data_IF_101063713388
#
_entry.id   IF_101063713388
#
_cell.length_a   1.000
_cell.length_b   1.000
_cell.length_c   1.000
_cell.angle_alpha   90.00
_cell.angle_beta   90.00
_cell.angle_gamma   90.00
#
_symmetry.space_group_name_H-M   'P 1'
#
loop_
_entity.id
_entity.type
_entity.pdbx_description
1 polymer ?
#
# COMPACT_ATOMS: atom_id res chain seq x y z
N UNK A 1 4.87 69.04 4.74
CA UNK A 1 5.08 67.72 4.81
C UNK A 1 4.62 66.69 6.07
N UNK A 2 3.90 65.99 5.68
CA UNK A 2 2.85 65.53 6.79
C UNK A 2 3.36 63.97 7.06
N UNK A 3 3.84 63.78 8.60
CA UNK A 3 4.47 62.87 9.16
C UNK A 3 3.69 61.77 9.22
N UNK A 4 3.78 60.24 9.07
CA UNK A 4 3.33 59.08 8.60
C UNK A 4 3.46 58.51 10.62
N UNK A 5 2.59 58.06 11.35
CA UNK A 5 2.64 57.57 12.00
C UNK A 5 2.24 56.10 12.05
N UNK A 6 3.18 55.66 12.44
CA UNK A 6 3.26 54.08 12.44
C UNK A 6 2.41 53.41 13.66
N UNK A 7 1.40 52.79 13.32
CA UNK A 7 0.69 52.02 14.14
C UNK A 7 1.23 50.59 14.32
N UNK A 8 2.20 50.29 15.82
CA UNK A 8 2.53 49.05 16.03
C UNK A 8 1.57 48.68 16.80
N UNK A 9 0.75 47.63 15.32
CA UNK A 9 -0.19 46.15 15.89
C UNK A 9 0.99 44.75 16.62
N UNK A 10 1.16 44.75 17.20
CA UNK A 10 1.49 43.39 17.94
C UNK A 10 0.45 42.53 17.71
N UNK A 11 1.18 40.99 16.80
CA UNK A 11 0.87 40.23 16.69
C UNK A 11 0.36 39.46 17.77
N UNK A 12 -0.53 38.97 18.75
CA UNK A 12 -0.43 38.12 19.84
C UNK A 12 0.10 36.79 19.43
N UNK A 13 0.73 36.37 20.24
CA UNK A 13 1.49 35.51 20.28
C UNK A 13 0.35 34.01 20.54
N UNK A 14 0.09 32.99 19.77
CA UNK A 14 -0.69 31.98 20.36
C UNK A 14 0.12 31.27 21.68
N UNK A 15 -1.18 31.22 23.08
CA UNK A 15 -0.77 30.74 23.98
C UNK A 15 -0.65 28.82 23.60
N UNK A 16 0.62 28.50 24.11
CA UNK A 16 1.21 27.33 23.91
C UNK A 16 -0.27 26.47 24.82
N UNK A 17 -1.35 25.69 23.81
CA UNK A 17 -2.10 24.76 24.52
C UNK A 17 -1.13 23.63 25.21
N UNK A 18 -1.57 23.57 26.50
CA UNK A 18 -0.35 22.68 27.14
C UNK A 18 -1.63 21.13 26.71
N UNK A 19 -0.88 20.28 26.05
CA UNK A 19 -1.15 18.89 25.85
C UNK A 19 -1.54 18.53 27.17
N UNK A 20 -2.98 18.01 27.17
CA UNK A 20 -3.47 17.18 28.44
C UNK A 20 -3.28 15.87 27.97
N UNK A 21 -1.99 15.47 28.82
CA UNK A 21 -1.48 13.70 28.62
C UNK A 21 -2.37 13.08 29.27
N UNK A 22 -3.53 12.50 28.69
CA UNK A 22 -4.83 12.01 29.35
C UNK A 22 -3.78 10.31 29.14
N UNK A 23 -3.73 10.26 30.30
CA UNK A 23 -3.18 8.33 30.35
C UNK A 23 -3.85 7.64 30.06
N UNK A 24 -3.56 6.87 28.83
CA UNK A 24 -4.71 5.73 28.27
C UNK A 24 -5.68 5.07 29.41
N UNK A 25 -6.80 5.13 29.23
CA UNK A 25 -7.71 4.35 30.43
C UNK A 25 -7.26 2.82 30.28
N UNK A 26 -6.97 2.38 31.62
CA UNK A 26 -6.68 1.30 31.60
C UNK A 26 -7.00 0.44 30.65
N UNK A 27 -6.43 -0.53 30.13
CA UNK A 27 -7.28 -1.63 29.16
C UNK A 27 -7.76 -2.72 30.00
N UNK A 28 -8.74 -2.76 30.80
CA UNK A 28 -9.32 -3.40 31.68
C UNK A 28 -10.96 -3.50 31.59
N UNK A 29 -10.89 -2.23 30.64
CA UNK A 29 -12.60 -2.30 30.30
C UNK A 29 -12.95 -2.67 29.04
N UNK A 30 -11.53 -4.00 28.06
CA UNK A 30 -12.19 -4.33 26.87
C UNK A 30 -12.84 -5.68 26.37
N UNK A 31 -13.64 -5.94 27.35
CA UNK A 31 -14.04 -7.27 27.12
C UNK A 31 -15.24 -7.78 26.87
N UNK A 32 -15.76 -6.71 26.44
CA UNK A 32 -17.20 -7.12 26.08
C UNK A 32 -17.15 -7.40 24.35
N UNK A 33 -16.30 -6.14 23.65
CA UNK A 33 -16.11 -6.43 22.45
C UNK A 33 -14.58 -7.24 21.97
N UNK A 34 -14.08 -8.05 22.41
CA UNK A 34 -13.20 -8.91 21.81
C UNK A 34 -13.76 -10.42 21.23
N UNK A 35 -14.76 -10.72 21.29
CA UNK A 35 -15.32 -11.62 20.62
C UNK A 35 -15.67 -11.51 18.83
N UNK A 36 -15.95 -9.97 18.53
CA UNK A 36 -15.96 -9.50 17.61
C UNK A 36 -14.91 -9.42 16.75
N UNK A 37 -13.99 -8.97 17.15
CA UNK A 37 -12.44 -8.82 16.63
C UNK A 37 -11.96 -9.94 16.56
N UNK A 38 -11.91 -10.62 17.44
CA UNK A 38 -11.15 -12.04 17.51
C UNK A 38 -12.15 -12.96 16.68
N UNK A 39 -13.49 -13.34 16.37
CA UNK A 39 -13.98 -14.12 15.04
C UNK A 39 -13.24 -13.34 13.47
N UNK A 40 -13.47 -12.42 13.42
CA UNK A 40 -12.73 -11.79 12.32
C UNK A 40 -11.43 -11.91 11.87
N UNK A 41 -10.25 -11.78 13.42
CA UNK A 41 -8.63 -12.05 12.77
C UNK A 41 -9.20 -13.68 12.63
N UNK A 42 -9.61 -14.27 13.74
CA UNK A 42 -9.51 -16.15 13.17
C UNK A 42 -10.22 -16.33 11.94
N UNK A 43 -10.91 -15.75 11.26
CA UNK A 43 -11.74 -15.59 9.89
C UNK A 43 -10.61 -15.55 8.82
N UNK A 44 -10.06 -14.16 8.85
CA UNK A 44 -8.47 -13.96 8.17
C UNK A 44 -7.61 -14.80 8.30
N UNK A 45 -7.05 -15.51 9.62
CA UNK A 45 -6.06 -16.16 9.47
C UNK A 45 -6.07 -17.40 8.57
N UNK A 46 -7.05 -18.21 8.70
CA UNK A 46 -7.57 -19.31 8.24
C UNK A 46 -6.98 -19.72 6.85
N UNK A 47 -6.56 -18.43 5.94
CA UNK A 47 -6.31 -19.13 4.42
C UNK A 47 -4.50 -18.93 4.13
N UNK A 48 -3.85 -19.88 4.32
CA UNK A 48 -2.07 -20.10 4.01
C UNK A 48 -2.66 -19.70 2.18
N UNK A 49 -1.31 -18.76 1.84
CA UNK A 49 -1.28 -18.51 0.56
C UNK A 49 -0.84 -19.70 0.01
N UNK A 50 -0.88 -20.29 -1.01
CA UNK A 50 -0.23 -21.56 -1.90
C UNK A 50 0.97 -20.91 -2.17
N UNK A 51 2.16 -21.85 -1.98
CA UNK A 51 3.38 -21.97 -2.34
C UNK A 51 3.66 -22.17 -3.86
N UNK A 52 4.23 -20.63 -4.30
CA UNK A 52 4.30 -20.24 -5.81
C UNK A 52 5.39 -20.93 -6.34
N UNK A 53 6.14 -22.15 -6.60
CA UNK A 53 7.09 -22.33 -6.74
C UNK A 53 7.58 -22.52 -8.51
N UNK A 54 8.80 -22.75 -9.21
CA UNK A 54 8.41 -22.75 -10.71
C UNK A 54 8.81 -21.65 -11.71
N UNK A 55 8.57 -19.97 -11.11
CA UNK A 55 8.15 -19.20 -11.66
C UNK A 55 8.79 -17.83 -10.73
N UNK A 56 9.70 -17.23 -11.49
CA UNK A 56 9.57 -15.45 -10.79
C UNK A 56 8.40 -14.82 -10.78
N UNK A 57 8.20 -14.14 -9.69
CA UNK A 57 7.16 -13.05 -9.50
C UNK A 57 8.11 -11.81 -9.32
N UNK A 58 7.49 -10.55 -9.81
CA UNK A 58 8.10 -9.36 -9.40
C UNK A 58 8.15 -8.85 -8.19
N UNK A 59 7.08 -9.68 -7.24
CA UNK A 59 7.53 -9.16 -5.91
C UNK A 59 8.23 -9.81 -5.42
N UNK A 60 8.57 -10.92 -6.10
CA UNK A 60 9.78 -11.67 -5.72
C UNK A 60 11.46 -11.36 -5.58
N UNK A 61 11.36 -11.00 -7.14
CA UNK A 61 12.65 -10.76 -7.62
C UNK A 61 13.00 -9.26 -7.29
N UNK A 62 12.02 -8.33 -6.95
CA UNK A 62 12.69 -7.17 -6.52
C UNK A 62 13.32 -7.28 -5.01
N UNK A 63 13.37 -8.76 -4.19
CA UNK A 63 14.18 -8.46 -3.23
C UNK A 63 15.36 -8.32 -3.44
N UNK A 64 16.53 -7.90 -2.46
CA UNK A 64 18.47 -7.92 -2.65
C UNK A 64 18.39 -9.14 -2.08
N UNK A 65 17.83 -10.15 -1.62
CA UNK A 65 18.38 -11.53 -0.70
C UNK A 65 18.00 -12.35 -2.05
N UNK A 66 19.30 -12.21 -2.63
CA UNK A 66 19.06 -13.50 -3.91
C UNK A 66 18.53 -15.10 -3.28
N UNK A 67 19.66 -15.55 -2.01
CA UNK A 67 18.75 -16.59 -1.46
C UNK A 67 17.47 -16.80 -1.74
N UNK A 68 17.07 -15.97 -1.12
CA UNK A 68 15.66 -15.55 -0.72
C UNK A 68 14.67 -15.78 -2.04
N UNK A 69 15.38 -15.21 -3.17
CA UNK A 69 14.84 -15.45 -4.17
C UNK A 69 14.99 -16.67 -5.28
N UNK A 70 16.05 -17.67 -5.26
CA UNK A 70 16.20 -18.89 -5.29
C UNK A 70 15.44 -19.73 -4.69
N UNK A 71 15.53 -20.05 -3.01
CA UNK A 71 14.05 -20.60 -2.42
C UNK A 71 12.86 -20.58 -2.85
N UNK A 72 12.61 -19.06 -2.92
CA UNK A 72 11.30 -18.94 -3.40
C UNK A 72 10.65 -19.60 -4.83
N UNK A 73 11.91 -19.69 -5.80
CA UNK A 73 11.37 -20.17 -7.41
C UNK A 73 11.37 -21.42 -6.78
N UNK A 74 12.45 -22.22 -6.13
CA UNK A 74 12.30 -23.68 -5.57
C UNK A 74 10.98 -24.15 -4.78
N UNK A 75 10.02 -23.25 -4.38
CA UNK A 75 9.29 -23.52 -3.59
C UNK A 75 9.45 -23.62 -2.07
N UNK A 76 10.96 -23.81 -2.03
CA UNK A 76 11.24 -24.40 -0.60
C UNK A 76 11.07 -23.12 0.28
N UNK A 77 9.98 -21.58 0.44
CA UNK A 77 9.55 -21.32 1.22
C UNK A 77 8.48 -21.92 1.75
N UNK A 78 8.30 -22.67 3.19
CA UNK A 78 7.09 -22.63 3.93
C UNK A 78 5.92 -21.64 3.79
N UNK A 79 4.97 -22.26 3.60
CA UNK A 79 3.64 -21.32 3.59
C UNK A 79 3.56 -20.68 4.94
N UNK A 80 3.75 -18.72 5.17
CA UNK A 80 3.11 -18.70 6.24
C UNK A 80 2.27 -17.94 6.88
N UNK A 81 1.35 -18.46 7.32
CA UNK A 81 0.13 -17.67 7.87
C UNK A 81 0.67 -16.19 7.94
N UNK A 82 -0.51 -15.41 6.61
CA UNK A 82 -0.48 -14.11 7.15
C UNK A 82 -1.38 -13.44 8.49
N UNK A 83 -0.81 -12.44 9.40
CA UNK A 83 -1.29 -11.79 10.26
C UNK A 83 -2.50 -11.48 9.95
N UNK A 84 -3.36 -11.47 11.29
CA UNK A 84 -5.00 -10.89 10.93
C UNK A 84 -4.63 -9.35 10.03
N UNK A 85 -3.92 -8.58 11.00
CA UNK A 85 -3.34 -7.10 10.49
C UNK A 85 -3.08 -6.93 9.28
N UNK A 86 -2.24 -7.92 8.98
CA UNK A 86 -1.66 -7.80 7.80
C UNK A 86 -2.40 -7.75 6.58
N UNK A 87 -3.25 -8.77 6.76
CA UNK A 87 -4.56 -9.59 5.75
C UNK A 87 -5.44 -8.25 5.33
N UNK A 88 -6.07 -7.51 6.71
CA UNK A 88 -6.61 -6.48 6.60
C UNK A 88 -5.83 -5.25 5.72
N UNK A 89 -4.81 -4.83 6.18
CA UNK A 89 -3.78 -3.90 5.52
C UNK A 89 -4.25 -4.40 3.60
N UNK A 90 -4.35 -5.96 3.27
CA UNK A 90 -4.06 -6.19 1.79
C UNK A 90 -5.48 -6.45 1.50
N UNK A 91 -6.70 -6.24 1.90
CA UNK A 91 -8.03 -6.00 1.84
C UNK A 91 -8.38 -4.40 1.91
N UNK A 92 -7.81 -3.32 2.39
CA UNK A 92 -7.68 -1.98 2.14
C UNK A 92 -7.47 -1.84 0.75
N UNK A 93 -6.19 -2.68 0.39
CA UNK A 93 -5.39 -2.32 -0.70
C UNK A 93 -6.35 -2.85 -2.27
N UNK A 94 -6.86 -4.01 -1.81
CA UNK A 94 -8.14 -4.32 -3.02
C UNK A 94 -8.96 -3.83 -3.24
N UNK A 95 -9.70 -2.99 -1.96
CA UNK A 95 -11.19 -1.81 -2.39
C UNK A 95 -10.28 -0.82 -2.72
N UNK A 96 -9.12 -0.47 -2.48
CA UNK A 96 -8.85 0.61 -3.24
C UNK A 96 -8.56 0.61 -4.76
N UNK A 97 -8.32 -0.57 -5.34
CA UNK A 97 -7.73 -1.16 -6.23
C UNK A 97 -9.02 -1.09 -7.47
N UNK A 98 -10.19 -1.64 -6.68
CA UNK A 98 -11.31 -1.76 -7.24
C UNK A 98 -12.08 -0.18 -7.61
N UNK A 99 -11.84 0.75 -6.58
CA UNK A 99 -12.39 1.97 -6.62
C UNK A 99 -11.34 2.78 -7.51
N UNK A 100 -10.44 2.39 -8.00
CA UNK A 100 -9.69 3.28 -9.19
C UNK A 100 -9.98 3.23 -10.78
N UNK A 101 -10.26 1.32 -10.23
CA UNK A 101 -10.76 0.63 -11.42
C UNK A 101 -11.86 1.46 -12.53
N UNK A 102 -13.33 1.56 -11.25
CA UNK A 102 -14.26 2.62 -11.04
C UNK A 102 -14.12 3.95 -11.75
N UNK A 103 -13.38 4.26 -11.27
CA UNK A 103 -12.80 5.90 -11.71
C UNK A 103 -12.26 5.63 -13.17
N UNK A 104 -11.20 4.68 -13.43
CA UNK A 104 -10.98 5.00 -15.24
C UNK A 104 -11.74 4.56 -16.05
N UNK A 105 -13.02 3.97 -15.58
CA UNK A 105 -13.98 3.23 -16.24
C UNK A 105 -15.15 4.65 -16.81
N UNK A 106 -15.01 5.34 -15.80
CA UNK A 106 -15.94 6.34 -15.61
C UNK A 106 -15.19 7.71 -16.85
N UNK A 107 -13.78 7.93 -16.53
CA UNK A 107 -13.25 8.21 -17.42
C UNK A 107 -13.01 8.00 -19.05
N UNK A 108 -13.72 6.31 -19.20
CA UNK A 108 -13.28 6.31 -20.35
C UNK A 108 -11.88 6.03 -20.90
N UNK A 109 -11.33 5.61 -20.00
CA UNK A 109 -10.02 5.40 -20.37
C UNK A 109 -9.00 4.08 -19.65
N UNK A 110 -9.65 3.49 -19.05
CA UNK A 110 -9.29 1.96 -19.20
C UNK A 110 -9.58 1.00 -19.85
N UNK A 111 -8.67 0.80 -20.54
CA UNK A 111 -8.31 -0.65 -21.77
C UNK A 111 -8.72 -2.14 -20.65
N UNK A 112 -7.94 -2.39 -19.66
CA UNK A 112 -7.32 -3.54 -19.23
C UNK A 112 -7.16 -3.67 -17.96
N UNK A 113 -7.65 -4.27 -16.93
CA UNK A 113 -7.14 -4.78 -15.49
C UNK A 113 -7.00 -6.01 -14.97
N UNK A 114 -6.07 -5.96 -14.03
CA UNK A 114 -5.64 -7.39 -13.60
C UNK A 114 -5.16 -8.28 -14.65
N UNK A 115 -4.99 -7.91 -15.41
CA UNK A 115 -4.16 -9.15 -16.83
C UNK A 115 -3.39 -9.64 -15.81
N UNK A 116 -3.11 -11.29 -16.46
CA UNK A 116 -2.03 -12.04 -15.91
C UNK A 116 -0.73 -12.18 -16.99
N UNK A 117 0.19 -11.78 -17.18
CA UNK A 117 1.35 -12.02 -17.74
C UNK A 117 2.34 -13.31 -17.88
N UNK A 118 3.03 -13.38 -18.52
CA UNK A 118 3.64 -14.41 -18.69
C UNK A 118 5.07 -14.45 -19.50
N UNK A 119 6.07 -14.57 -19.17
CA UNK A 119 7.12 -14.77 -20.26
C UNK A 119 7.63 -16.34 -20.13
N UNK A 120 7.94 -16.95 -20.90
CA UNK A 120 8.88 -18.48 -20.74
C UNK A 120 9.65 -18.70 -20.38
N UNK A 121 10.98 -17.65 -20.56
CA UNK A 121 12.51 -18.15 -20.76
C UNK A 121 13.21 -16.29 -20.26
N UNK A 122 13.26 -15.92 -19.27
CA UNK A 122 13.29 -16.57 -18.16
C UNK A 122 11.79 -16.72 -17.49
N UNK A 123 11.39 -17.52 -16.65
CA UNK A 123 9.86 -18.12 -16.28
C UNK A 123 9.29 -17.29 -15.82
N UNK A 124 9.16 -16.12 -15.78
CA UNK A 124 8.83 -15.31 -15.44
C UNK A 124 6.97 -14.85 -15.61
N UNK A 125 5.94 -14.56 -14.37
CA UNK A 125 4.75 -15.01 -13.90
C UNK A 125 4.24 -13.41 -13.62
N UNK A 126 3.62 -12.53 -13.77
CA UNK A 126 2.96 -11.57 -13.04
C UNK A 126 1.81 -11.36 -13.35
N UNK A 127 1.25 -9.78 -12.89
CA UNK A 127 -0.20 -9.51 -13.20
C UNK A 127 0.01 -7.88 -13.14
N UNK A 128 -0.42 -7.18 -13.88
CA UNK A 128 -0.44 -5.76 -13.96
C UNK A 128 -1.69 -5.32 -13.47
N UNK A 129 -1.95 -3.89 -12.33
CA UNK A 129 -3.52 -3.38 -11.90
C UNK A 129 -3.85 -2.98 -12.78
N UNK A 130 -3.47 -1.91 -14.09
CA UNK A 130 -4.26 -1.47 -14.76
C UNK A 130 -3.74 -1.02 -16.44
N UNK A 131 -4.19 -1.29 -17.38
CA UNK A 131 -3.94 -0.33 -18.74
C UNK A 131 -4.66 0.45 -19.01
N UNK A 132 -4.17 1.56 -18.72
CA UNK A 132 -4.91 2.55 -19.80
C UNK A 132 -4.42 3.76 -20.65
N UNK A 133 -5.89 4.14 -21.71
CA UNK A 133 -5.39 5.03 -22.77
C UNK A 133 -4.91 6.44 -22.09
N UNK A 134 -3.49 6.75 -22.14
CA UNK A 134 -3.11 8.05 -21.64
C UNK A 134 -3.61 9.32 -22.70
N UNK A 135 -3.63 10.67 -22.96
CA UNK A 135 -3.58 11.19 -23.95
C UNK A 135 -2.59 11.66 -24.11
N UNK A 136 -1.26 11.47 -23.35
CA UNK A 136 0.01 11.94 -24.03
C UNK A 136 1.09 10.85 -24.67
N UNK A 137 0.88 9.75 -23.58
CA UNK A 137 1.75 8.64 -24.26
C UNK A 137 0.97 7.41 -24.72
N UNK A 138 0.03 7.29 -24.95
CA UNK A 138 -1.10 6.64 -25.41
C UNK A 138 -1.05 5.62 -24.39
N UNK A 139 -1.16 4.07 -24.94
CA UNK A 139 -1.27 2.66 -23.57
C UNK A 139 0.22 2.88 -22.66
N UNK A 140 -0.65 2.68 -21.50
CA UNK A 140 0.60 2.85 -20.22
C UNK A 140 0.01 2.27 -18.98
N UNK A 141 0.48 0.99 -18.45
CA UNK A 141 0.88 0.59 -17.62
C UNK A 141 0.49 1.43 -16.27
N UNK A 142 -0.38 0.92 -15.28
CA UNK A 142 -0.35 1.98 -13.71
C UNK A 142 -0.29 0.89 -12.80
N UNK A 143 0.61 0.52 -11.90
CA UNK A 143 0.45 -0.02 -10.76
C UNK A 143 -0.01 1.02 -9.31
N UNK A 144 -1.02 0.05 -8.66
CA UNK A 144 -1.47 0.97 -7.57
C UNK A 144 -0.75 0.76 -6.61
N UNK A 145 0.20 1.39 -5.39
CA UNK A 145 1.00 1.49 -3.84
C UNK A 145 -0.18 1.83 -3.37
N UNK A 146 -0.68 1.42 -2.32
CA UNK A 146 -1.47 1.62 -1.20
C UNK A 146 -0.09 1.59 -0.11
N UNK A 147 -0.26 3.46 0.03
CA UNK A 147 1.07 3.56 1.41
C UNK A 147 0.05 4.37 2.16
N UNK A 148 1.02 4.80 3.56
CA UNK A 148 0.62 5.46 4.82
C UNK A 148 1.30 6.43 4.74
N UNK A 149 0.46 7.51 5.41
CA UNK A 149 0.64 9.29 5.34
C UNK A 149 2.49 9.53 5.80
N UNK A 150 3.34 8.15 6.65
CA UNK A 150 4.68 8.50 6.93
C UNK A 150 5.66 8.23 5.52
N UNK A 151 5.27 6.98 4.81
CA UNK A 151 5.47 6.59 3.57
C UNK A 151 5.40 7.31 2.69
N UNK A 152 4.17 8.01 2.27
CA UNK A 152 3.94 9.08 1.21
C UNK A 152 4.53 10.31 1.26
N UNK A 153 5.04 10.34 2.77
CA UNK A 153 5.66 11.71 2.91
C UNK A 153 7.27 11.79 2.65
N UNK A 154 7.97 10.42 2.46
CA UNK A 154 8.85 9.86 2.40
C UNK A 154 9.05 9.92 0.75
N UNK A 155 8.52 9.86 -0.04
CA UNK A 155 8.69 9.57 -1.46
C UNK A 155 8.30 11.03 -2.12
N UNK A 156 8.96 12.23 -1.77
CA UNK A 156 9.31 13.42 -2.12
C UNK A 156 9.64 13.33 -3.97
N UNK A 157 10.32 12.73 -4.27
CA UNK A 157 10.05 12.62 -5.70
C UNK A 157 10.37 11.36 -7.13
N UNK A 158 10.69 10.63 -5.88
CA UNK A 158 11.12 9.04 -6.34
C UNK A 158 10.24 7.96 -5.80
N UNK A 159 9.70 7.20 -6.51
CA UNK A 159 9.19 5.72 -6.04
C UNK A 159 10.31 5.13 -5.05
N UNK A 160 9.77 3.87 -4.17
CA UNK A 160 11.02 3.58 -3.79
C UNK A 160 11.59 2.27 -4.64
N UNK A 161 13.46 2.08 -4.37
CA UNK A 161 13.94 1.43 -5.24
C UNK A 161 12.76 -0.30 -5.53
N UNK A 162 12.45 -1.03 -4.21
CA UNK A 162 11.72 -2.13 -5.08
C UNK A 162 10.73 -2.12 -5.58
N UNK A 163 9.88 -0.68 -5.64
CA UNK A 163 8.90 -0.28 -6.71
C UNK A 163 8.95 -0.42 -8.44
N UNK A 164 10.54 0.55 -8.14
CA UNK A 164 10.91 0.03 -9.80
C UNK A 164 11.07 -0.95 -10.09
N UNK A 165 11.20 -2.09 -9.59
CA UNK A 165 11.87 -3.54 -9.86
C UNK A 165 11.00 -4.21 -10.42
N UNK A 166 9.41 -3.98 -9.74
CA UNK A 166 7.94 -4.73 -10.06
C UNK A 166 7.40 -3.78 -11.41
N UNK A 167 7.83 -3.11 -12.25
CA UNK A 167 7.64 -2.69 -13.21
C UNK A 167 8.38 -2.72 -14.08
#
# INVERSE_FOLDING_TARGET
MAGIKQIGGGVPTPKSRKRRTTKPASLVALNQDEWLVKSINDGLIKQPYPSRGGKFYPSIVSSPCERYVYLAFNGLIPPSPIAANVRRIFDCGDYLGYRFSKYFQELGILIDEEKPTKLDDPPISGRYDYMIQHEVYGKTLVELKSINDKGFKALITDPKSDHYLQL
#
